data_IF_376837300530
#
_entry.id   IF_376837300530
#
_cell.length_a   1.000
_cell.length_b   1.000
_cell.length_c   1.000
_cell.angle_alpha   90.00
_cell.angle_beta   90.00
_cell.angle_gamma   90.00
#
_symmetry.space_group_name_H-M   'P 1'
#
loop_
_entity.id
_entity.type
_entity.pdbx_description
1 polymer ?
#
# COMPACT_ATOMS: atom_id res chain seq x y z
N UNK A 1 1.16 68.88 -4.11
CA UNK A 1 2.16 68.09 -3.17
C UNK A 1 1.51 67.09 -2.18
N UNK A 2 2.15 66.16 -3.02
CA UNK A 2 1.21 65.01 -1.93
C UNK A 2 1.83 64.50 -0.82
N UNK A 3 1.47 64.56 0.66
CA UNK A 3 2.54 64.26 1.82
C UNK A 3 1.52 62.90 1.85
N UNK A 4 2.70 61.92 1.58
CA UNK A 4 2.19 60.58 1.52
C UNK A 4 2.17 60.33 3.10
N UNK A 5 1.08 59.84 3.06
CA UNK A 5 0.81 59.25 4.67
C UNK A 5 1.65 57.55 4.67
N UNK A 6 2.42 57.64 5.43
CA UNK A 6 3.30 56.54 5.46
C UNK A 6 2.22 55.35 6.42
N UNK A 7 1.61 54.36 5.82
CA UNK A 7 1.08 53.60 6.38
C UNK A 7 2.07 52.70 7.43
N UNK A 8 1.85 53.01 8.63
CA UNK A 8 2.54 52.34 9.99
C UNK A 8 2.23 51.23 9.92
N UNK A 9 2.86 49.92 9.35
CA UNK A 9 2.56 48.70 9.35
C UNK A 9 2.98 48.30 10.82
N UNK A 10 2.26 47.40 12.07
CA UNK A 10 2.34 47.07 12.84
C UNK A 10 3.34 46.13 13.05
N UNK A 11 4.37 46.35 13.47
CA UNK A 11 5.76 45.73 13.29
C UNK A 11 5.01 44.08 13.63
N UNK A 12 4.68 43.71 14.94
CA UNK A 12 3.90 42.87 14.99
C UNK A 12 3.24 41.66 13.68
N UNK A 13 2.47 42.59 12.80
CA UNK A 13 1.94 41.83 11.85
C UNK A 13 2.89 41.56 10.72
N UNK A 14 3.93 41.84 10.57
CA UNK A 14 4.69 41.40 9.58
C UNK A 14 5.55 40.30 10.41
N UNK A 15 6.08 39.97 11.63
CA UNK A 15 6.27 38.65 12.25
C UNK A 15 5.57 38.26 12.21
N UNK A 16 3.97 37.81 12.20
CA UNK A 16 2.94 37.13 12.16
C UNK A 16 3.12 36.01 10.83
N UNK A 17 2.62 37.10 10.02
CA UNK A 17 2.50 36.54 8.72
C UNK A 17 3.51 35.99 8.41
N UNK A 18 4.83 36.11 8.75
CA UNK A 18 6.03 35.49 8.22
C UNK A 18 6.04 34.11 8.86
N UNK A 19 5.45 33.91 10.24
CA UNK A 19 5.66 32.78 10.76
C UNK A 19 4.54 32.21 10.49
N UNK A 20 3.60 32.08 10.22
CA UNK A 20 2.58 31.80 9.53
C UNK A 20 2.95 31.25 8.12
N UNK A 21 3.41 31.74 7.11
CA UNK A 21 3.79 31.29 6.04
C UNK A 21 4.74 30.54 5.79
N UNK A 22 5.78 30.44 7.12
CA UNK A 22 7.05 29.60 7.65
C UNK A 22 5.74 27.77 7.55
N UNK A 23 5.10 27.99 8.88
CA UNK A 23 3.76 27.34 8.81
C UNK A 23 3.70 26.13 7.85
N UNK A 24 2.26 27.39 7.16
CA UNK A 24 2.24 27.03 6.13
C UNK A 24 2.94 26.35 4.93
N UNK A 25 3.89 27.06 4.53
CA UNK A 25 5.13 26.38 3.52
C UNK A 25 5.51 25.26 3.99
N UNK A 26 6.58 24.88 5.39
CA UNK A 26 6.43 23.64 5.96
C UNK A 26 5.21 22.42 5.71
N UNK A 27 3.91 23.27 5.82
CA UNK A 27 2.80 21.99 5.95
C UNK A 27 2.47 21.80 3.73
N UNK A 28 2.51 22.51 3.21
CA UNK A 28 2.18 22.06 1.59
C UNK A 28 3.34 21.74 1.27
N UNK A 29 4.69 21.92 1.62
CA UNK A 29 5.61 20.75 1.53
C UNK A 29 5.52 19.23 2.35
N UNK A 30 4.93 18.73 3.27
CA UNK A 30 4.48 17.47 3.66
C UNK A 30 3.52 17.19 2.62
N UNK A 31 2.41 17.98 2.04
CA UNK A 31 1.41 17.70 1.57
C UNK A 31 2.30 16.93 0.45
N UNK A 32 2.94 17.71 -0.62
CA UNK A 32 2.90 17.58 -2.02
C UNK A 32 4.19 16.73 -1.79
N UNK A 33 5.03 16.34 -1.03
CA UNK A 33 6.04 15.38 -1.01
C UNK A 33 4.98 14.03 -0.37
N UNK A 34 4.03 13.85 0.01
CA UNK A 34 2.89 13.18 0.70
C UNK A 34 2.35 12.54 -0.54
N UNK A 35 1.69 13.44 -0.99
CA UNK A 35 0.62 13.21 -2.18
C UNK A 35 1.53 12.64 -3.59
N UNK A 36 2.73 12.96 -4.00
CA UNK A 36 3.12 12.61 -4.76
C UNK A 36 3.96 11.13 -4.55
N UNK A 37 4.09 10.65 -3.36
CA UNK A 37 4.14 9.28 -3.21
C UNK A 37 3.44 8.38 -2.94
N UNK A 38 1.91 8.71 -2.42
CA UNK A 38 0.39 8.23 -2.44
C UNK A 38 0.21 7.72 -3.51
N UNK A 39 0.05 8.42 -4.57
CA UNK A 39 -0.45 8.45 -6.26
C UNK A 39 -0.01 7.56 -6.43
N UNK A 40 1.62 7.30 -6.42
CA UNK A 40 2.37 6.28 -7.30
C UNK A 40 2.37 5.20 -6.62
N UNK A 41 0.85 4.40 -6.57
CA UNK A 41 0.58 3.37 -5.63
C UNK A 41 1.74 2.11 -6.45
N UNK A 42 2.01 2.24 -7.58
CA UNK A 42 2.57 0.99 -8.10
C UNK A 42 4.06 0.60 -7.47
N UNK A 43 4.62 1.73 -6.65
CA UNK A 43 5.86 1.97 -6.25
C UNK A 43 5.58 0.76 -5.15
N UNK A 44 6.22 -0.50 -5.64
CA UNK A 44 5.86 -0.93 -4.41
C UNK A 44 6.80 -1.48 -3.22
N UNK A 45 7.62 0.02 -3.30
CA UNK A 45 8.52 0.04 -1.67
C UNK A 45 7.93 0.38 -0.85
N UNK A 46 6.84 1.12 -1.16
CA UNK A 46 6.26 2.41 -0.07
C UNK A 46 5.44 1.34 0.71
N UNK A 47 4.97 0.21 -0.20
CA UNK A 47 3.89 -0.96 0.68
C UNK A 47 5.04 -1.62 1.37
N UNK A 48 6.30 -2.28 0.94
CA UNK A 48 7.09 -2.97 1.80
C UNK A 48 8.17 -1.97 2.79
N UNK A 49 8.11 -1.08 2.74
CA UNK A 49 8.89 -0.49 3.85
C UNK A 49 7.57 -0.15 5.07
N UNK A 50 8.86 -0.39 6.10
CA UNK A 50 8.20 0.23 8.16
C UNK A 50 9.08 1.60 8.10
N UNK A 51 8.20 1.95 9.10
CA UNK A 51 9.24 3.28 9.78
C UNK A 51 9.29 2.60 11.16
N UNK A 52 10.41 3.27 11.74
CA UNK A 52 11.09 2.60 12.98
C UNK A 52 9.32 3.03 14.58
N UNK A 53 10.04 2.21 15.21
CA UNK A 53 7.88 3.05 16.19
C UNK A 53 8.66 4.43 16.91
N UNK A 54 9.86 4.88 17.15
CA UNK A 54 9.78 6.28 17.64
C UNK A 54 9.77 7.38 16.82
N UNK A 55 9.54 7.00 15.47
CA UNK A 55 8.78 8.06 14.77
C UNK A 55 7.37 8.34 14.96
N UNK A 56 6.41 7.16 15.02
CA UNK A 56 5.24 7.09 14.99
C UNK A 56 4.49 7.10 16.86
N UNK A 57 3.51 8.19 16.75
CA UNK A 57 2.90 8.50 17.88
C UNK A 57 2.60 6.98 18.63
N UNK A 58 2.42 7.18 19.94
CA UNK A 58 1.98 5.64 20.55
C UNK A 58 0.26 5.06 20.13
N UNK A 59 -0.62 6.28 20.04
CA UNK A 59 -1.91 6.14 19.47
C UNK A 59 -1.73 5.15 18.30
N UNK A 60 -1.00 5.45 17.36
CA UNK A 60 -0.97 4.83 15.52
C UNK A 60 -0.47 3.18 15.91
N UNK A 61 0.18 3.17 16.91
CA UNK A 61 0.98 2.05 17.52
C UNK A 61 -0.24 1.08 17.48
N UNK A 62 -0.64 1.89 19.09
CA UNK A 62 -2.20 0.70 19.39
C UNK A 62 -2.83 0.50 18.50
N UNK A 63 -3.29 1.28 17.59
CA UNK A 63 -4.71 1.61 16.00
C UNK A 63 -3.79 0.45 15.58
N UNK A 64 -2.78 0.24 15.04
CA UNK A 64 -1.93 -1.02 13.94
C UNK A 64 -1.68 -2.38 14.39
N UNK A 65 -2.09 -2.04 15.76
CA UNK A 65 -1.68 -3.55 16.86
C UNK A 65 -2.91 -4.27 16.73
N UNK A 66 -4.11 -3.71 16.92
CA UNK A 66 -5.39 -3.97 16.56
C UNK A 66 -6.06 -4.13 15.19
N UNK A 67 -4.97 -3.96 14.49
CA UNK A 67 -5.47 -4.22 12.71
C UNK A 67 -5.01 -5.35 12.69
N UNK A 68 -3.65 -5.92 12.85
CA UNK A 68 -2.52 -6.97 12.51
C UNK A 68 -3.07 -8.28 12.03
N UNK A 69 -3.96 -8.75 12.53
CA UNK A 69 -4.98 -10.11 11.95
C UNK A 69 -6.45 -9.50 11.60
N UNK A 70 -5.87 -10.11 10.12
CA UNK A 70 -6.93 -9.96 9.36
C UNK A 70 -7.36 -11.17 9.08
N UNK A 71 -6.56 -12.23 8.85
CA UNK A 71 -6.78 -13.50 8.37
C UNK A 71 -6.61 -14.65 9.26
N UNK A 72 -7.41 -15.11 9.39
CA UNK A 72 -7.24 -16.66 10.77
C UNK A 72 -7.96 -17.74 9.70
N UNK A 73 -7.05 -18.92 9.87
CA UNK A 73 -7.29 -19.94 9.62
C UNK A 73 -7.04 -21.30 10.44
N UNK A 74 -7.48 -22.19 10.41
CA UNK A 74 -7.42 -23.46 11.03
C UNK A 74 -7.27 -24.75 10.17
N UNK A 75 -6.35 -25.69 10.79
CA UNK A 75 -5.73 -26.84 9.93
C UNK A 75 -7.34 -27.99 10.57
N UNK A 76 -8.18 -27.93 9.33
CA UNK A 76 -8.78 -28.98 9.44
C UNK A 76 -9.00 -30.13 9.91
N UNK A 77 -7.84 -30.69 9.77
CA UNK A 77 -6.91 -32.46 10.00
C UNK A 77 -6.41 -32.31 11.28
N UNK A 78 -5.89 -31.23 11.77
CA UNK A 78 -5.25 -30.87 13.08
C UNK A 78 -5.84 -29.42 13.37
N UNK A 79 -6.44 -29.45 14.30
CA UNK A 79 -7.53 -27.88 15.31
C UNK A 79 -6.61 -27.35 15.93
N UNK A 80 -5.49 -27.81 16.37
CA UNK A 80 -4.84 -27.13 17.23
C UNK A 80 -3.36 -26.56 16.40
N UNK A 81 -3.62 -26.79 15.00
CA UNK A 81 -2.63 -25.95 14.34
C UNK A 81 -3.14 -24.87 13.35
N UNK A 82 -2.86 -23.57 13.82
CA UNK A 82 -3.65 -22.38 13.59
C UNK A 82 -2.79 -21.36 12.49
N UNK A 83 -3.11 -20.47 11.91
CA UNK A 83 -2.54 -19.47 11.46
C UNK A 83 -3.59 -18.40 11.21
N UNK A 84 -2.28 -17.36 12.00
CA UNK A 84 -2.96 -15.99 12.33
C UNK A 84 -2.07 -14.84 10.89
N UNK A 85 -2.47 -13.86 10.22
CA UNK A 85 -2.05 -12.57 10.02
C UNK A 85 -2.26 -11.79 9.32
N UNK A 86 -1.83 -11.04 8.81
CA UNK A 86 -2.34 -9.39 7.65
C UNK A 86 -1.28 -8.57 7.58
N UNK A 87 -1.32 -7.34 7.47
CA UNK A 87 -0.35 -6.50 6.82
C UNK A 87 0.99 -6.37 7.51
N UNK A 88 0.73 -6.81 8.82
CA UNK A 88 1.95 -6.66 10.10
C UNK A 88 3.05 -8.24 10.43
N UNK A 89 2.12 -9.00 9.94
CA UNK A 89 3.08 -10.11 10.05
C UNK A 89 1.85 -11.68 9.70
N UNK A 90 2.78 -12.54 9.85
CA UNK A 90 1.99 -14.14 10.24
C UNK A 90 2.71 -14.56 11.24
N UNK A 91 1.86 -14.96 11.78
CA UNK A 91 2.17 -16.25 13.54
C UNK A 91 1.37 -17.68 13.02
N UNK A 92 2.23 -18.75 13.26
CA UNK A 92 1.35 -20.16 13.69
C UNK A 92 1.40 -20.53 15.22
N UNK A 93 -0.08 -21.34 15.32
CA UNK A 93 -0.03 -21.43 16.67
C UNK A 93 -0.08 -23.12 16.11
N UNK A 94 0.65 -23.71 17.29
CA UNK A 94 0.22 -25.84 17.28
C UNK A 94 -0.45 -26.17 18.35
N UNK A 95 -1.34 -24.83 19.42
CA UNK A 95 -1.56 -25.29 20.39
C UNK A 95 -2.86 -24.92 20.83
N UNK A 96 -3.45 -24.68 19.76
CA UNK A 96 -4.91 -24.20 19.08
C UNK A 96 -5.21 -22.26 19.83
N UNK A 97 -3.81 -22.50 19.58
CA UNK A 97 -3.90 -20.20 19.66
C UNK A 97 -3.09 -20.14 20.95
N UNK A 98 -2.86 -20.89 21.85
CA UNK A 98 -2.43 -20.40 23.57
C UNK A 98 -1.06 -20.13 23.15
N UNK A 99 -0.20 -20.27 22.05
CA UNK A 99 1.34 -19.53 21.82
C UNK A 99 1.33 -19.47 20.11
N UNK A 100 1.91 -18.35 19.84
CA UNK A 100 1.77 -17.83 18.39
C UNK A 100 3.65 -17.65 18.46
N UNK A 101 4.31 -18.44 16.98
CA UNK A 101 5.43 -18.25 16.84
C UNK A 101 5.22 -17.52 15.30
N UNK A 102 6.36 -16.26 15.38
CA UNK A 102 6.35 -15.54 13.63
C UNK A 102 6.75 -16.80 12.66
N UNK A 103 6.03 -16.81 11.55
CA UNK A 103 6.70 -17.28 10.36
C UNK A 103 8.28 -16.93 9.90
N UNK A 104 9.40 -17.49 9.74
CA UNK A 104 9.69 -17.12 9.09
C UNK A 104 10.10 -16.97 7.78
N UNK A 105 10.60 -15.34 6.80
CA UNK A 105 10.45 -15.66 5.56
C UNK A 105 12.19 -15.59 4.90
N UNK A 106 12.45 -16.98 4.61
CA UNK A 106 14.41 -17.15 4.35
C UNK A 106 15.14 -16.67 3.43
N UNK A 107 14.43 -15.68 2.18
CA UNK A 107 14.44 -15.07 1.09
C UNK A 107 14.75 -13.39 1.11
N UNK A 108 14.01 -12.78 2.74
CA UNK A 108 13.33 -11.94 2.27
C UNK A 108 14.04 -11.49 3.73
N UNK A 109 15.02 -10.00 4.42
CA UNK A 109 15.24 -9.51 5.06
C UNK A 109 14.32 -8.64 5.71
N UNK A 110 13.25 -8.41 5.45
CA UNK A 110 12.35 -7.96 5.87
C UNK A 110 10.88 -8.84 5.83
N UNK A 111 9.91 -8.83 6.89
CA UNK A 111 8.46 -9.87 5.78
C UNK A 111 7.43 -8.77 5.52
N UNK A 112 7.05 -10.00 4.79
CA UNK A 112 6.05 -9.30 3.57
C UNK A 112 4.49 -9.00 4.48
N UNK A 113 4.27 -7.64 4.16
CA UNK A 113 2.46 -8.03 4.38
C UNK A 113 1.56 -8.82 3.52
N UNK A 114 0.90 -9.65 4.38
CA UNK A 114 0.65 -10.96 4.18
C UNK A 114 -1.29 -10.36 3.43
N UNK A 115 -1.67 -10.78 2.51
CA UNK A 115 -3.16 -10.47 1.89
C UNK A 115 -3.72 -11.61 2.30
N UNK A 116 -3.48 -12.72 1.49
CA UNK A 116 -4.00 -13.74 1.93
C UNK A 116 -3.51 -15.39 2.07
N UNK A 117 -3.88 -16.05 2.40
CA UNK A 117 -3.14 -17.72 2.73
C UNK A 117 -4.41 -18.75 2.04
N UNK A 118 -3.66 -19.53 1.38
CA UNK A 118 -4.45 -20.80 0.81
C UNK A 118 -3.70 -21.85 1.14
N UNK A 119 -4.86 -23.10 1.24
CA UNK A 119 -4.41 -24.71 1.69
C UNK A 119 -3.88 -24.80 0.26
N UNK A 120 -3.02 -25.66 -0.26
CA UNK A 120 -2.45 -26.30 -1.11
C UNK A 120 -3.59 -27.26 -1.88
N UNK A 121 -3.70 -27.11 -3.22
CA UNK A 121 -4.86 -27.93 -3.84
C UNK A 121 -4.74 -29.79 -3.88
N UNK A 122 -3.85 -29.99 -3.67
CA UNK A 122 -2.96 -31.60 -3.35
C UNK A 122 -2.84 -31.83 -2.47
N UNK A 123 -2.28 -30.90 -1.52
CA UNK A 123 -1.90 -31.67 -0.23
C UNK A 123 -2.44 -30.91 1.43
N UNK A 124 -3.30 -29.97 1.00
CA UNK A 124 -4.02 -29.23 1.81
C UNK A 124 -3.04 -28.46 2.76
N UNK A 125 -3.26 -28.95 4.17
CA UNK A 125 -2.22 -28.27 5.11
C UNK A 125 -1.19 -28.65 5.67
N UNK A 126 -0.71 -29.73 4.49
CA UNK A 126 0.98 -29.86 4.34
C UNK A 126 1.86 -28.52 3.98
N UNK A 127 1.20 -27.75 3.45
CA UNK A 127 1.68 -26.89 2.65
C UNK A 127 0.67 -25.68 2.51
N UNK A 128 1.30 -24.13 2.90
CA UNK A 128 0.40 -23.01 2.39
C UNK A 128 0.53 -22.26 1.39
N UNK A 129 -0.25 -21.65 0.76
CA UNK A 129 0.30 -20.90 -0.08
C UNK A 129 -0.08 -19.30 0.34
N UNK A 130 0.91 -18.52 0.44
CA UNK A 130 1.12 -16.98 0.78
C UNK A 130 1.02 -16.32 -0.07
N UNK A 131 -0.06 -15.19 -0.45
CA UNK A 131 -0.60 -13.98 -1.52
C UNK A 131 0.04 -12.48 -0.68
N UNK A 132 1.66 -12.34 -0.75
CA UNK A 132 2.00 -10.99 -0.18
C UNK A 132 2.34 -9.85 -0.92
N UNK A 133 2.28 -8.88 -0.33
CA UNK A 133 2.77 -7.42 -0.76
C UNK A 133 4.18 -7.75 -1.93
N UNK A 134 4.81 -8.74 -1.70
CA UNK A 134 6.86 -9.40 -2.39
C UNK A 134 6.30 -10.66 -2.69
N UNK A 135 5.33 -10.73 -3.71
CA UNK A 135 5.09 -11.85 -4.39
C UNK A 135 4.60 -13.09 -4.12
N UNK A 136 4.50 -14.54 -4.15
CA UNK A 136 3.71 -15.68 -3.72
C UNK A 136 4.81 -16.27 -2.82
N UNK A 137 4.28 -16.97 -1.72
CA UNK A 137 5.73 -17.69 -0.82
C UNK A 137 4.86 -18.86 -0.63
N UNK A 138 5.58 -19.76 -0.20
CA UNK A 138 5.54 -20.96 0.02
C UNK A 138 5.56 -21.41 1.48
N UNK A 139 4.48 -22.08 2.20
CA UNK A 139 4.79 -22.02 3.41
C UNK A 139 4.57 -23.49 4.20
N UNK A 140 5.64 -23.58 5.11
CA UNK A 140 5.84 -25.11 5.46
C UNK A 140 4.94 -24.94 6.78
N UNK A 141 3.90 -24.93 7.28
CA UNK A 141 3.17 -24.75 8.40
C UNK A 141 3.66 -25.98 9.43
N UNK A 142 4.40 -26.67 9.52
CA UNK A 142 5.25 -27.87 10.49
C UNK A 142 6.43 -26.76 11.07
N UNK A 143 7.35 -26.61 9.93
CA UNK A 143 8.27 -25.50 10.41
C UNK A 143 8.01 -24.02 10.65
N UNK A 144 7.13 -23.47 10.05
CA UNK A 144 6.84 -22.19 9.92
C UNK A 144 7.76 -20.85 9.35
N UNK A 145 8.44 -22.05 8.06
CA UNK A 145 9.38 -21.53 7.35
C UNK A 145 8.93 -21.33 6.15
N UNK A 146 8.91 -19.84 5.42
CA UNK A 146 7.89 -19.32 4.69
C UNK A 146 8.97 -19.02 3.05
N UNK A 147 9.25 -19.56 1.86
CA UNK A 147 9.83 -19.08 0.93
C UNK A 147 9.44 -18.38 -0.39
N UNK A 148 9.94 -17.95 -1.23
CA UNK A 148 9.92 -17.35 -2.46
C UNK A 148 9.67 -17.94 -3.34
N UNK A 149 8.83 -18.29 -4.04
CA UNK A 149 8.35 -19.08 -5.29
C UNK A 149 8.08 -18.22 -6.32
N UNK A 150 7.10 -16.95 -6.92
CA UNK A 150 7.02 -16.57 -8.11
C UNK A 150 6.61 -14.98 -7.65
N UNK A 151 6.82 -14.07 -8.72
CA UNK A 151 6.42 -13.02 -8.91
C UNK A 151 6.73 -11.75 -8.14
N UNK A 152 8.07 -12.01 -7.59
CA UNK A 152 9.06 -10.95 -6.52
C UNK A 152 8.77 -9.71 -7.30
N UNK A 153 8.76 -8.87 -6.00
CA UNK A 153 8.45 -7.08 -6.58
C UNK A 153 6.68 -6.71 -6.61
N UNK A 154 6.33 -8.13 -6.68
CA UNK A 154 4.39 -8.14 -7.06
C UNK A 154 3.62 -7.83 -6.05
N UNK A 155 2.48 -7.04 -6.02
CA UNK A 155 1.90 -7.45 -4.85
C UNK A 155 0.91 -8.12 -5.05
N UNK A 156 0.96 -9.61 -4.67
CA UNK A 156 -0.25 -10.55 -4.37
C UNK A 156 -1.58 -10.08 -3.91
N UNK A 157 -2.91 -9.63 -4.51
CA UNK A 157 -3.87 -9.66 -3.98
C UNK A 157 -4.85 -10.34 -3.65
N UNK A 158 -4.43 -11.67 -4.21
CA UNK A 158 -5.57 -12.76 -4.06
C UNK A 158 -4.62 -14.22 -4.77
N UNK A 159 -5.32 -14.94 -4.37
CA UNK A 159 -5.13 -16.70 -4.34
C UNK A 159 -6.33 -17.55 -4.94
N UNK A 160 -6.12 -18.18 -6.11
CA UNK A 160 -7.14 -19.51 -5.69
C UNK A 160 -6.93 -20.67 -6.51
N UNK A 161 -7.18 -21.59 -5.83
CA UNK A 161 -7.41 -22.95 -6.40
C UNK A 161 -7.57 -22.79 -8.19
N UNK A 162 -6.93 -23.49 -9.01
CA UNK A 162 -7.70 -23.33 -10.42
C UNK A 162 -8.31 -24.70 -10.70
N UNK A 163 -8.81 -24.97 -12.35
CA UNK A 163 -9.14 -26.00 -12.12
C UNK A 163 -8.55 -27.48 -12.53
N UNK A 164 -7.19 -27.36 -12.29
CA UNK A 164 -6.22 -28.59 -11.63
C UNK A 164 -5.39 -28.29 -10.52
N UNK A 165 -5.28 -29.39 -9.88
CA UNK A 165 -4.52 -29.28 -8.84
C UNK A 165 -3.49 -28.68 -8.43
N UNK A 166 -2.81 -28.81 -9.98
CA UNK A 166 -0.80 -28.06 -10.20
C UNK A 166 -1.07 -26.61 -10.87
N UNK A 167 -2.28 -26.13 -10.02
CA UNK A 167 -2.86 -24.95 -11.20
C UNK A 167 -2.80 -23.43 -10.03
N UNK A 168 -2.54 -22.60 -9.60
CA UNK A 168 -3.11 -21.51 -8.66
C UNK A 168 -3.35 -20.33 -9.80
N UNK A 169 -4.48 -20.10 -9.67
CA UNK A 169 -4.77 -18.35 -10.58
C UNK A 169 -4.51 -17.14 -9.14
N UNK A 170 -3.52 -16.31 -9.58
CA UNK A 170 -3.14 -15.57 -8.66
C UNK A 170 -3.38 -14.06 -9.55
N UNK A 171 -4.40 -13.25 -8.39
CA UNK A 171 -4.57 -11.88 -8.96
C UNK A 171 -3.67 -10.51 -8.59
N UNK A 172 -2.92 -10.34 -9.13
CA UNK A 172 -2.02 -9.19 -8.97
C UNK A 172 -2.23 -7.77 -8.83
N UNK A 173 -2.04 -6.85 -8.44
CA UNK A 173 -2.50 -5.79 -8.04
C UNK A 173 -4.64 -5.26 -8.15
N UNK A 174 -5.20 -6.37 -7.87
CA UNK A 174 -6.12 -6.42 -7.99
C UNK A 174 -7.31 -5.86 -9.59
N UNK A 175 -6.02 -6.38 -10.67
CA UNK A 175 -6.02 -5.60 -12.09
C UNK A 175 -5.75 -7.02 -12.89
N UNK A 176 -4.63 -7.49 -13.27
CA UNK A 176 -4.28 -8.60 -13.48
C UNK A 176 -4.14 -10.12 -12.84
N UNK A 177 -4.35 -11.01 -13.65
CA UNK A 177 -4.74 -12.01 -13.90
C UNK A 177 -3.67 -13.07 -14.25
N UNK A 178 -2.56 -14.03 -13.10
CA UNK A 178 -1.67 -14.86 -13.58
C UNK A 178 -2.34 -16.22 -13.11
N UNK A 179 -1.81 -17.53 -13.91
CA UNK A 179 -1.61 -18.48 -14.14
C UNK A 179 -0.38 -18.97 -13.30
N UNK A 180 -0.33 -19.39 -12.13
CA UNK A 180 1.16 -19.97 -11.53
C UNK A 180 0.82 -21.87 -11.65
N UNK A 181 1.89 -22.26 -12.07
CA UNK A 181 2.05 -24.04 -12.35
C UNK A 181 2.98 -24.28 -10.78
N UNK A 182 2.12 -25.14 -10.18
CA UNK A 182 2.69 -25.59 -9.21
C UNK A 182 4.00 -26.71 -9.52
N UNK A 183 4.30 -27.39 -10.61
CA UNK A 183 5.29 -28.35 -10.64
C UNK A 183 6.75 -28.02 -10.90
N UNK A 184 6.72 -26.41 -10.90
CA UNK A 184 7.43 -25.77 -11.88
C UNK A 184 8.19 -26.17 -12.82
N UNK A 185 7.17 -26.58 -13.82
CA UNK A 185 7.72 -26.72 -15.37
C UNK A 185 7.01 -25.37 -16.23
N UNK A 186 6.58 -24.34 -16.11
CA UNK A 186 6.02 -23.10 -16.56
C UNK A 186 6.47 -22.29 -16.02
N UNK A 187 6.90 -21.01 -15.94
CA UNK A 187 6.61 -19.95 -15.46
C UNK A 187 5.04 -19.28 -15.41
N UNK A 188 5.13 -18.46 -14.24
CA UNK A 188 3.68 -17.47 -14.24
C UNK A 188 3.75 -17.18 -15.44
N UNK A 189 2.21 -17.31 -16.15
CA UNK A 189 1.91 -16.52 -17.39
C UNK A 189 0.56 -15.64 -17.23
N UNK A 190 0.99 -14.80 -17.54
CA UNK A 190 -0.66 -13.81 -17.54
C UNK A 190 -2.11 -14.16 -18.19
N UNK A 191 -2.43 -14.12 -17.79
CA UNK A 191 -4.37 -14.40 -18.73
C UNK A 191 -5.28 -12.99 -19.00
N UNK A 192 -4.76 -13.06 -20.37
CA UNK A 192 -6.01 -11.77 -20.67
C UNK A 192 -7.01 -11.99 -20.61
N UNK A 193 -7.82 -11.20 -20.03
CA UNK A 193 -9.39 -11.41 -19.72
C UNK A 193 -10.37 -10.23 -20.91
N UNK A 194 -10.71 -10.44 -21.75
CA UNK A 194 -11.46 -9.48 -22.27
C UNK A 194 -12.77 -8.42 -21.50
N UNK A 195 -12.60 -7.64 -21.68
CA UNK A 195 -13.73 -6.83 -21.16
C UNK A 195 -14.83 -7.11 -21.39
N UNK A 196 -15.79 -6.97 -20.35
CA UNK A 196 -17.34 -6.95 -20.36
C UNK A 196 -18.13 -6.50 -21.78
N UNK A 197 -18.74 -6.67 -22.18
CA UNK A 197 -19.59 -6.10 -23.62
C UNK A 197 -19.98 -4.62 -23.17
N UNK A 198 -19.85 -3.71 -23.66
CA UNK A 198 -20.22 -2.49 -24.04
C UNK A 198 -21.76 -2.40 -23.08
N UNK A 199 -22.82 -2.94 -23.36
CA UNK A 199 -23.58 -3.20 -22.86
C UNK A 199 -24.51 -3.70 -21.18
N UNK A 200 -22.93 -4.64 -21.02
CA UNK A 200 -23.38 -5.38 -19.79
C UNK A 200 -22.83 -4.20 -18.80
N UNK A 201 -22.11 -3.47 -18.91
CA UNK A 201 -21.76 -2.56 -17.50
C UNK A 201 -22.97 -1.76 -17.18
N UNK A 202 -22.93 -1.62 -15.82
CA UNK A 202 -23.73 -0.26 -15.61
C UNK A 202 -23.78 1.22 -16.24
N UNK A 203 -24.66 1.78 -16.64
CA UNK A 203 -25.01 2.70 -17.39
C UNK A 203 -24.88 4.35 -16.37
N UNK A 204 -24.59 3.73 -15.28
CA UNK A 204 -24.52 5.18 -14.06
C UNK A 204 -23.54 4.45 -12.73
N UNK A 205 -22.87 5.57 -12.94
CA UNK A 205 -21.76 5.38 -11.23
C UNK A 205 -22.34 6.38 -9.59
N UNK A 206 -22.43 5.42 -8.82
CA UNK A 206 -22.91 6.11 -7.54
C UNK A 206 -22.37 8.02 -7.52
N UNK A 207 -22.91 8.55 -6.46
CA UNK A 207 -22.22 9.90 -6.62
C UNK A 207 -21.38 10.07 -5.57
N UNK A 208 -21.33 8.83 -4.66
CA UNK A 208 -19.78 8.05 -3.63
C UNK A 208 -18.74 7.71 -4.52
N UNK A 209 -18.82 7.17 -5.70
CA UNK A 209 -17.89 6.77 -6.64
C UNK A 209 -17.46 7.85 -7.39
N UNK A 210 -18.04 8.49 -7.49
CA UNK A 210 -17.98 10.19 -8.22
C UNK A 210 -17.29 11.12 -7.35
N UNK A 211 -17.79 11.38 -6.13
CA UNK A 211 -16.70 11.99 -5.20
C UNK A 211 -15.38 11.76 -4.90
N UNK A 212 -15.61 10.50 -5.07
CA UNK A 212 -14.38 9.50 -4.73
C UNK A 212 -12.96 9.68 -5.96
N UNK A 213 -13.38 9.45 -7.11
CA UNK A 213 -12.64 9.56 -8.06
C UNK A 213 -12.31 10.86 -8.36
N UNK A 214 -13.08 11.80 -8.21
CA UNK A 214 -13.08 13.36 -8.22
C UNK A 214 -11.48 14.05 -7.09
N UNK A 215 -12.01 13.05 -5.59
CA UNK A 215 -11.09 13.30 -4.99
C UNK A 215 -9.46 12.87 -4.82
N UNK A 216 -9.34 11.93 -5.76
CA UNK A 216 -8.34 11.27 -6.16
C UNK A 216 -8.25 11.43 -7.66
N UNK A 217 -8.57 12.65 -8.24
CA UNK A 217 -8.28 12.92 -9.90
C UNK A 217 -8.83 11.90 -10.69
N UNK A 218 -9.30 10.56 -10.24
CA UNK A 218 -9.98 9.73 -11.47
C UNK A 218 -11.08 9.82 -12.13
N UNK A 219 -10.65 9.41 -13.32
CA UNK A 219 -12.24 10.35 -14.24
C UNK A 219 -12.63 11.42 -14.94
N UNK A 220 -11.70 12.32 -14.51
CA UNK A 220 -11.53 13.86 -15.69
C UNK A 220 -11.24 13.44 -16.72
N UNK A 221 -9.87 12.90 -17.03
CA UNK A 221 -9.19 12.53 -17.70
C UNK A 221 -9.09 10.96 -17.69
N UNK A 222 -8.25 10.82 -18.69
CA UNK A 222 -7.21 9.67 -19.01
C UNK A 222 -5.93 9.37 -17.81
N UNK A 223 -6.06 8.25 -17.77
CA UNK A 223 -5.36 7.99 -16.12
C UNK A 223 -3.49 8.34 -15.83
N UNK A 224 -3.03 8.38 -16.88
CA UNK A 224 -1.47 9.12 -17.66
C UNK A 224 -1.63 10.52 -16.99
N UNK A 225 -2.88 10.93 -17.67
CA UNK A 225 -2.96 12.45 -17.65
C UNK A 225 -3.67 13.33 -16.12
N UNK A 226 -4.41 12.44 -15.53
CA UNK A 226 -4.48 12.51 -14.36
C UNK A 226 -3.28 12.41 -13.09
N UNK A 227 -2.29 11.28 -13.32
CA UNK A 227 -1.30 11.60 -12.41
C UNK A 227 -0.21 12.29 -12.63
N UNK A 228 -0.29 12.88 -14.33
CA UNK A 228 0.57 13.89 -14.20
C UNK A 228 0.17 15.12 -14.06
N UNK A 229 -1.08 15.92 -13.97
CA UNK A 229 -1.77 16.86 -13.14
C UNK A 229 -1.32 16.91 -11.39
N UNK A 230 -1.85 15.90 -10.96
CA UNK A 230 -1.53 15.46 -9.43
C UNK A 230 0.33 15.82 -8.86
N UNK A 231 1.08 15.33 -10.12
CA UNK A 231 2.55 15.56 -9.83
C UNK A 231 2.80 16.28 -10.23
N UNK A 232 2.35 17.56 -10.89
CA UNK A 232 3.00 18.80 -11.16
C UNK A 232 2.12 20.04 -9.96
N UNK A 233 0.89 19.46 -9.44
CA UNK A 233 0.69 20.02 -8.35
C UNK A 233 1.45 19.61 -7.15
N UNK A 234 1.54 18.22 -6.84
CA UNK A 234 2.47 18.34 -5.49
C UNK A 234 4.13 19.04 -5.73
N UNK A 235 4.47 19.30 -7.17
CA UNK A 235 5.68 19.90 -7.45
C UNK A 235 5.47 21.14 -7.01
N UNK A 236 3.94 22.01 -7.79
CA UNK A 236 3.96 23.68 -6.98
C UNK A 236 3.78 23.30 -5.62
N UNK A 237 3.20 22.76 -4.95
CA UNK A 237 2.87 22.58 -3.37
C UNK A 237 4.36 22.59 -2.46
N UNK A 238 5.31 22.12 -3.20
CA UNK A 238 6.43 21.85 -2.51
C UNK A 238 7.39 23.20 -2.92
N UNK A 239 7.37 23.60 -4.21
CA UNK A 239 8.27 24.80 -4.88
C UNK A 239 7.72 26.47 -4.36
N UNK A 240 6.34 26.33 -4.08
CA UNK A 240 5.53 27.69 -3.62
C UNK A 240 6.37 28.27 -2.28
N UNK A 241 6.09 27.05 -1.28
CA UNK A 241 6.79 27.55 -0.01
C UNK A 241 8.28 27.90 -0.03
N UNK A 242 8.83 27.43 -0.75
CA UNK A 242 10.92 27.15 -0.91
C UNK A 242 11.29 29.09 -1.45
N UNK A 243 10.32 28.79 -2.87
CA UNK A 243 10.41 30.14 -3.60
C UNK A 243 9.68 31.63 -2.04
N UNK A 244 8.89 31.37 -1.63
CA UNK A 244 8.28 32.18 -0.60
C UNK A 244 9.61 32.69 0.20
N UNK A 245 10.05 31.38 0.79
CA UNK A 245 11.25 31.53 1.72
C UNK A 245 12.17 32.24 1.33
N UNK A 246 12.83 31.84 0.12
CA UNK A 246 13.93 32.61 -0.72
C UNK A 246 13.41 33.92 -0.93
N UNK A 247 12.66 34.70 -1.41
CA UNK A 247 11.88 35.75 -1.29
C UNK A 247 12.13 36.01 -0.12
N UNK A 248 12.02 35.77 1.05
CA UNK A 248 12.01 36.71 2.30
C UNK A 248 13.49 36.64 2.82
N UNK A 249 14.06 35.71 3.09
CA UNK A 249 15.44 35.57 3.40
C UNK A 249 16.67 35.92 2.52
N UNK A 250 16.59 36.16 1.15
CA UNK A 250 17.63 36.43 0.71
C UNK A 250 17.89 37.72 0.79
N UNK A 251 16.89 39.09 0.64
CA UNK A 251 16.88 40.61 0.67
C UNK A 251 17.16 40.37 2.79
N UNK A 252 17.53 39.66 3.71
CA UNK A 252 17.93 39.82 4.61
C UNK A 252 19.43 39.41 4.98
N UNK A 253 19.99 39.12 4.03
CA UNK A 253 21.58 38.54 3.89
C UNK A 253 22.24 40.14 3.22
#
# INVERSE_FOLDING_TARGET
>A
MPSGDRKRHLPGVRKLHTWAGLGAGLWLAVLGITGFVLEHRDWSWMWQSTAPEFLVPAQIIDKARNGTVKLYQINPDRPTQRVAGGPQGLWISHDSGQHWQPVVFTASPAMPGINMILDDPETGWSQLWLGTRNGVWQLDPVTGEAQSVALEGRNITTLSKAASPTELLIVVDKSRLFRLDLTGRMPPAAIDIAPPAPGQLPTHIGLSRLVHDLHFGRGLLAAPVSLLINDVGAWIMLLLPIGGFLFWWLPRR
#
